data_IF_128712899458
#
_entry.id   IF_128712899458
#
_cell.length_a   1.000
_cell.length_b   1.000
_cell.length_c   1.000
_cell.angle_alpha   90.00
_cell.angle_beta   90.00
_cell.angle_gamma   90.00
#
_symmetry.space_group_name_H-M   'P 1'
#
loop_
_entity.id
_entity.type
_entity.pdbx_description
1 polymer ?
#
# COMPACT_ATOMS: atom_id res chain seq x y z
N UNK A 1 -14.68 -2.53 -7.84
CA UNK A 1 -14.22 -2.42 -6.67
C UNK A 1 -14.96 -2.68 -5.83
N UNK A 2 -14.67 -3.03 -4.38
CA UNK A 2 -15.66 -3.34 -3.38
C UNK A 2 -15.68 -2.04 -2.88
N UNK A 3 -17.46 -1.80 -2.06
CA UNK A 3 -17.45 -0.51 -1.37
C UNK A 3 -16.54 0.32 -0.44
N UNK A 4 -16.32 1.71 -0.63
CA UNK A 4 -15.14 2.19 0.44
C UNK A 4 -15.91 2.40 1.74
N UNK A 5 -14.55 2.19 2.60
CA UNK A 5 -15.04 1.81 4.23
C UNK A 5 -13.85 2.77 4.64
N UNK A 6 -14.66 3.73 6.03
CA UNK A 6 -13.39 4.36 7.05
C UNK A 6 -12.19 3.71 7.05
N UNK A 7 -11.21 4.14 7.11
CA UNK A 7 -10.00 3.63 8.06
C UNK A 7 -10.31 3.19 9.33
N UNK A 8 -10.37 2.04 10.27
CA UNK A 8 -10.14 2.03 11.52
C UNK A 8 -9.10 2.66 12.18
N UNK A 9 -9.67 2.83 13.48
CA UNK A 9 -8.32 4.07 14.90
C UNK A 9 -7.68 2.77 14.84
N UNK A 10 -5.90 3.07 15.25
CA UNK A 10 -5.16 2.04 15.63
C UNK A 10 -5.75 2.25 16.86
N UNK A 11 -5.43 0.51 17.82
CA UNK A 11 -5.93 -0.11 18.51
C UNK A 11 -4.82 0.69 20.01
N UNK A 12 -5.34 0.94 21.15
CA UNK A 12 -4.00 0.84 21.99
C UNK A 12 -2.91 0.95 22.00
N UNK A 13 -2.77 -0.29 21.01
CA UNK A 13 -1.14 -0.95 20.97
C UNK A 13 -0.59 -0.36 19.73
N UNK A 14 -1.12 0.35 18.69
CA UNK A 14 -0.99 1.37 17.60
C UNK A 14 -1.19 0.16 16.63
N UNK A 15 -2.04 -0.87 16.29
CA UNK A 15 -1.96 -1.51 15.16
C UNK A 15 -3.80 -1.44 15.06
N UNK A 16 -3.70 -1.39 13.59
CA UNK A 16 -4.70 -1.27 12.96
C UNK A 16 -5.56 -2.58 12.93
N UNK A 17 -6.80 -2.43 13.39
CA UNK A 17 -7.70 -4.16 13.83
C UNK A 17 -7.75 -4.53 12.59
N UNK A 18 -7.61 -6.01 12.50
CA UNK A 18 -8.31 -6.25 11.26
C UNK A 18 -10.07 -7.25 10.74
N UNK A 19 -10.73 -6.81 11.93
CA UNK A 19 -12.09 -6.60 11.64
C UNK A 19 -12.94 -5.42 12.46
N UNK A 20 -13.73 -5.16 12.60
CA UNK A 20 -14.74 -4.80 13.28
C UNK A 20 -15.09 -5.74 14.81
N UNK A 21 -14.47 -5.60 15.99
CA UNK A 21 -14.83 -6.36 16.63
C UNK A 21 -16.38 -6.75 16.96
N UNK A 22 -17.06 -5.09 17.30
CA UNK A 22 -18.71 -5.44 16.96
C UNK A 22 -19.48 -6.26 16.34
N UNK A 23 -19.03 -6.70 14.77
CA UNK A 23 -19.57 -7.31 13.75
C UNK A 23 -18.57 -8.14 13.18
N UNK A 24 -18.08 -9.17 13.57
CA UNK A 24 -16.62 -10.02 13.29
C UNK A 24 -17.35 -10.98 12.08
N UNK A 25 -18.20 -10.89 11.41
CA UNK A 25 -18.38 -11.69 9.94
C UNK A 25 -18.91 -10.22 9.26
N UNK A 26 -18.86 -9.18 9.35
CA UNK A 26 -19.28 -8.27 8.22
C UNK A 26 -18.59 -8.33 7.60
N UNK A 27 -18.53 -7.26 5.98
CA UNK A 27 -17.78 -7.37 4.82
C UNK A 27 -16.91 -6.35 5.39
N UNK A 28 -16.82 -5.74 6.51
CA UNK A 28 -15.81 -4.35 7.02
C UNK A 28 -14.56 -4.95 7.90
N UNK A 29 -13.93 -5.51 6.90
CA UNK A 29 -12.51 -6.29 7.30
C UNK A 29 -11.65 -5.73 6.32
N UNK A 30 -10.34 -6.02 6.95
CA UNK A 30 -9.11 -6.11 5.91
C UNK A 30 -9.06 -7.10 4.69
N UNK A 31 -8.63 -6.78 3.70
CA UNK A 31 -8.33 -5.35 3.19
C UNK A 31 -9.12 -4.41 3.26
N UNK A 32 -9.29 -3.44 4.01
CA UNK A 32 -10.25 -2.45 3.65
C UNK A 32 -10.14 -1.34 2.76
N UNK A 33 -11.09 -1.34 1.88
CA UNK A 33 -11.14 -0.61 0.43
C UNK A 33 -11.42 0.59 0.88
N UNK A 34 -10.51 1.51 0.60
CA UNK A 34 -10.06 2.46 1.44
C UNK A 34 -10.05 4.05 0.15
N UNK A 35 -10.35 5.27 -0.26
CA UNK A 35 -9.56 6.31 -1.20
C UNK A 35 -8.50 6.49 -0.74
N UNK A 36 -7.62 6.49 -2.02
CA UNK A 36 -6.35 7.35 -1.77
C UNK A 36 -6.24 8.57 -1.06
N UNK A 37 -7.20 9.57 -1.53
CA UNK A 37 -7.63 10.88 -0.58
C UNK A 37 -7.52 10.29 1.44
N UNK A 38 -8.15 9.61 1.41
CA UNK A 38 -8.38 9.07 2.84
C UNK A 38 -7.08 9.13 3.31
N UNK A 39 -6.89 7.60 2.71
CA UNK A 39 -4.94 7.17 2.80
C UNK A 39 -4.41 8.24 3.67
N UNK A 40 -4.23 8.95 2.14
CA UNK A 40 -3.13 10.30 2.59
C UNK A 40 -3.32 10.74 3.88
N UNK A 41 -4.40 11.50 4.02
CA UNK A 41 -5.36 12.31 5.59
C UNK A 41 -4.62 11.33 6.56
N UNK A 42 -5.03 10.02 6.78
CA UNK A 42 -4.83 9.41 8.08
C UNK A 42 -3.19 9.02 8.14
N UNK A 43 -2.37 9.07 7.33
CA UNK A 43 -1.40 8.67 7.80
C UNK A 43 -0.06 9.71 7.51
N UNK A 44 -0.46 11.00 6.93
CA UNK A 44 0.17 12.23 6.87
C UNK A 44 0.54 12.74 8.23
N UNK A 45 1.30 11.59 9.12
CA UNK A 45 1.26 12.66 10.77
C UNK A 45 2.42 12.95 11.31
N UNK A 46 3.69 13.31 10.30
CA UNK A 46 5.02 12.97 10.60
C UNK A 46 5.67 13.60 9.00
N UNK A 47 6.71 14.38 8.99
CA UNK A 47 7.64 14.77 8.17
C UNK A 47 8.14 13.41 7.37
N UNK A 48 8.69 12.53 8.07
CA UNK A 48 8.81 10.91 7.52
C UNK A 48 7.43 10.26 7.08
N UNK A 49 6.56 10.45 7.47
CA UNK A 49 5.16 9.57 6.85
C UNK A 49 4.58 10.53 5.15
N UNK A 50 4.65 11.56 5.15
CA UNK A 50 4.89 12.65 4.11
C UNK A 50 5.68 12.34 2.99
N UNK A 51 6.79 11.72 3.35
CA UNK A 51 8.05 11.35 2.58
C UNK A 51 7.32 10.25 2.04
N UNK A 52 7.28 9.38 2.37
CA UNK A 52 7.03 7.85 2.09
C UNK A 52 5.80 7.93 1.56
N UNK A 53 4.89 8.87 1.75
CA UNK A 53 3.12 8.89 0.54
C UNK A 53 3.72 9.88 -0.51
N UNK A 54 4.42 10.66 -0.31
CA UNK A 54 5.40 11.57 -1.73
C UNK A 54 5.82 10.54 -2.52
N UNK A 55 6.40 9.39 -1.79
CA UNK A 55 7.56 8.14 -2.82
C UNK A 55 6.19 6.89 -3.47
N UNK A 56 5.17 6.70 -2.47
CA UNK A 56 3.94 6.01 -2.90
C UNK A 56 3.48 6.61 -4.29
N UNK A 57 3.32 8.30 -4.07
CA UNK A 57 2.37 8.53 -5.28
C UNK A 57 3.17 8.81 -6.58
N UNK A 58 4.58 8.46 -6.04
CA UNK A 58 5.69 8.27 -7.35
C UNK A 58 5.86 7.27 -8.49
N UNK A 59 5.66 6.22 -7.30
CA UNK A 59 5.85 5.20 -7.57
C UNK A 59 4.84 4.36 -8.49
N UNK A 60 3.15 5.30 -8.12
CA UNK A 60 2.06 4.97 -8.78
C UNK A 60 2.53 6.33 -10.07
N UNK A 61 2.79 6.95 -10.07
CA UNK A 61 2.56 7.74 -11.34
C UNK A 61 3.60 6.97 -12.58
N UNK A 62 4.82 6.35 -11.14
CA UNK A 62 5.50 5.50 -12.51
C UNK A 62 4.65 4.12 -13.20
N UNK A 63 4.12 3.54 -12.42
CA UNK A 63 3.09 2.35 -13.15
C UNK A 63 2.10 3.09 -14.14
N UNK A 64 1.63 4.01 -13.68
CA UNK A 64 0.17 4.84 -14.67
C UNK A 64 1.46 5.19 -16.16
N UNK A 65 2.41 5.36 -15.79
CA UNK A 65 3.55 5.90 -17.63
C UNK A 65 3.69 4.82 -18.15
N UNK A 66 4.04 3.29 -17.54
CA UNK A 66 4.13 1.91 -17.83
C UNK A 66 2.62 1.55 -18.25
N UNK A 67 1.76 2.30 -18.44
CA UNK A 67 0.57 1.63 -18.76
C UNK A 67 -0.33 1.01 -17.79
N UNK A 68 0.01 0.51 -16.85
CA UNK A 68 -0.87 -0.11 -15.20
C UNK A 68 -1.26 0.72 -14.67
N UNK A 69 -2.94 0.99 -14.69
CA UNK A 69 -3.42 1.96 -14.82
C UNK A 69 -4.80 1.36 -13.93
N UNK A 70 -5.12 0.29 -14.30
CA UNK A 70 -6.23 -0.95 -13.68
C UNK A 70 -5.95 -2.25 -13.13
N UNK A 71 -6.65 -2.05 -11.88
CA UNK A 71 -6.07 -3.10 -10.53
C UNK A 71 -6.20 -2.47 -9.22
N UNK A 72 -5.66 -3.00 -8.05
CA UNK A 72 -5.48 -2.72 -6.95
C UNK A 72 -4.30 -2.42 -6.20
N UNK A 73 -4.41 -1.74 -5.44
CA UNK A 73 -2.85 -2.15 -4.27
C UNK A 73 -3.26 -2.54 -2.90
N UNK A 74 -2.83 -3.23 -2.53
CA UNK A 74 -2.59 -3.33 -0.79
C UNK A 74 -1.23 -3.03 -0.22
N UNK A 75 -1.39 -1.96 0.33
CA UNK A 75 -1.08 -0.91 1.33
C UNK A 75 -0.68 -2.01 2.84
N UNK A 76 0.12 -1.97 3.32
CA UNK A 76 0.99 -3.12 4.48
C UNK A 76 2.31 -2.17 4.95
N UNK A 77 2.80 -3.20 5.48
CA UNK A 77 4.02 -2.55 6.77
C UNK A 77 3.77 -1.74 7.87
N UNK A 78 5.14 -1.87 8.49
CA UNK A 78 5.18 -1.05 9.81
C UNK A 78 4.29 0.28 9.00
N UNK A 79 4.69 0.75 8.22
CA UNK A 79 3.43 2.62 7.71
C UNK A 79 2.27 1.87 8.26
N UNK A 80 1.43 0.69 8.65
CA UNK A 80 0.05 0.88 8.84
C UNK A 80 0.07 0.39 10.49
N UNK A 81 0.82 0.80 10.98
CA UNK A 81 0.94 0.59 12.51
C UNK A 81 1.53 2.46 12.85
N UNK A 82 0.56 2.33 14.24
CA UNK A 82 1.53 3.57 15.02
C UNK A 82 2.95 3.54 15.68
N UNK A 83 4.18 3.35 15.11
CA UNK A 83 4.78 2.30 15.45
C UNK A 83 5.57 3.47 16.33
N UNK A 84 5.58 4.90 16.03
CA UNK A 84 6.12 5.88 16.76
C UNK A 84 5.68 6.25 18.44
N UNK A 85 4.42 5.30 18.38
CA UNK A 85 4.45 5.26 20.31
C UNK A 85 4.45 3.77 20.44
N UNK A 86 4.79 2.96 19.41
CA UNK A 86 4.88 1.56 20.12
C UNK A 86 6.49 1.77 21.42
N UNK A 87 6.42 0.87 22.21
CA UNK A 87 7.53 1.33 23.32
C UNK A 87 8.23 0.03 22.94
N UNK A 88 8.15 -0.64 21.50
CA UNK A 88 9.35 -1.50 21.18
C UNK A 88 10.03 -0.65 20.51
N UNK A 89 9.42 -0.19 19.49
CA UNK A 89 10.32 0.53 18.08
C UNK A 89 10.24 2.03 18.41
N UNK A 90 9.51 2.71 18.97
CA UNK A 90 9.73 4.50 18.80
C UNK A 90 10.66 5.00 18.18
N UNK A 91 10.26 4.63 16.31
CA UNK A 91 10.97 5.41 15.53
C UNK A 91 9.53 5.33 14.57
N UNK A 92 10.23 6.44 13.50
CA UNK A 92 9.24 6.34 12.32
C UNK A 92 9.28 5.30 10.90
N UNK A 93 8.31 4.91 10.90
CA UNK A 93 8.51 3.74 9.23
C UNK A 93 9.31 4.29 8.75
N UNK A 94 10.08 3.71 7.65
CA UNK A 94 11.39 3.34 7.01
C UNK A 94 10.59 3.49 5.30
N UNK A 95 9.31 2.71 4.86
CA UNK A 95 8.60 2.54 4.01
C UNK A 95 7.27 2.07 3.61
N UNK A 96 6.45 2.09 2.72
CA UNK A 96 5.38 1.31 2.81
C UNK A 96 5.78 0.18 2.01
N UNK A 97 4.70 -1.45 2.78
CA UNK A 97 4.67 -2.72 1.91
C UNK A 97 3.71 -2.37 1.21
N UNK A 98 3.86 -2.62 -0.07
CA UNK A 98 3.00 -2.90 -1.40
C UNK A 98 3.05 -3.60 -2.27
N UNK A 99 1.50 -4.52 -2.02
CA UNK A 99 1.22 -5.40 -3.07
C UNK A 99 0.56 -4.73 -4.40
N UNK A 100 0.77 -4.91 -5.52
CA UNK A 100 0.24 -4.52 -6.55
C UNK A 100 -0.28 -5.07 -7.43
N UNK A 101 -1.50 -5.47 -7.26
CA UNK A 101 -2.51 -6.15 -8.90
C UNK A 101 -2.85 -5.24 -9.65
N UNK A 102 -2.31 -6.05 -10.92
CA UNK A 102 -2.75 -5.04 -12.32
C UNK A 102 -2.96 -5.85 -13.00
N UNK A 103 -3.76 -5.51 -14.00
CA UNK A 103 -4.11 -5.75 -15.41
C UNK A 103 -3.06 -4.99 -16.25
N UNK A 104 -2.77 -5.72 -17.37
CA UNK A 104 -2.11 -5.39 -18.46
C UNK A 104 -2.90 -4.63 -19.57
N UNK A 105 -2.27 -3.83 -19.84
CA UNK A 105 -2.70 -2.61 -20.81
C UNK A 105 -3.23 -3.49 -22.26
N UNK A 106 -4.03 -3.57 -23.11
CA UNK A 106 -4.64 -4.04 -24.29
C UNK A 106 -3.82 -4.59 -25.36
N UNK A 107 -3.50 -5.69 -25.80
CA UNK A 107 -2.08 -5.94 -26.37
C UNK A 107 -0.98 -6.34 -25.75
N UNK A 108 -1.09 -5.52 -24.36
CA UNK A 108 0.78 -5.51 -24.22
C UNK A 108 0.89 -7.30 -23.48
N UNK A 109 2.01 -7.88 -23.13
CA UNK A 109 2.36 -9.15 -22.34
C UNK A 109 3.05 -8.31 -21.40
N UNK A 110 3.32 -9.33 -20.25
CA UNK A 110 4.40 -9.19 -18.85
C UNK A 110 5.59 -8.44 -19.21
N UNK A 111 5.95 -9.39 -20.53
CA UNK A 111 7.42 -9.07 -20.96
C UNK A 111 7.74 -7.70 -21.51
N UNK A 112 6.80 -7.39 -22.34
CA UNK A 112 6.84 -5.55 -23.17
C UNK A 112 6.58 -4.98 -22.21
N UNK A 113 6.20 -4.78 -21.27
CA UNK A 113 5.64 -4.09 -19.86
C UNK A 113 6.68 -3.83 -18.69
N UNK A 114 7.61 -5.21 -18.57
CA UNK A 114 8.87 -5.00 -17.79
C UNK A 114 10.12 -4.87 -18.87
N UNK A 115 10.18 -5.00 -19.81
CA UNK A 115 10.97 -4.43 -20.58
C UNK A 115 11.18 -2.99 -20.95
N UNK A 116 9.86 -2.15 -20.63
CA UNK A 116 9.88 -1.04 -21.01
C UNK A 116 10.03 -0.11 -19.34
N UNK A 117 9.21 -1.31 -18.33
CA UNK A 117 9.82 -0.37 -17.01
C UNK A 117 10.36 -1.17 -16.27
N UNK A 118 11.74 -1.44 -16.23
CA UNK A 118 12.33 -2.69 -15.80
C UNK A 118 12.47 -2.70 -14.43
N UNK A 119 12.55 -1.36 -13.74
CA UNK A 119 12.56 -0.95 -12.19
C UNK A 119 11.39 -0.77 -11.82
N UNK A 120 10.30 -1.04 -12.33
CA UNK A 120 9.09 -1.24 -11.58
C UNK A 120 8.51 -3.20 -11.44
N UNK A 121 9.61 -3.66 -11.93
CA UNK A 121 9.92 -5.55 -11.91
C UNK A 121 10.91 -5.95 -11.21
N UNK A 122 11.48 -5.66 -10.07
CA UNK A 122 12.19 -6.14 -9.85
C UNK A 122 12.40 -7.55 -9.21
N UNK A 123 13.29 -8.61 -9.84
CA UNK A 123 13.66 -9.95 -9.92
C UNK A 123 14.46 -9.86 -8.89
N UNK A 124 15.65 -9.45 -8.20
CA UNK A 124 16.34 -9.81 -7.20
C UNK A 124 16.66 -8.72 -6.04
N UNK A 125 17.13 -9.22 -5.10
CA UNK A 125 17.41 -8.79 -3.50
C UNK A 125 17.80 -6.64 -4.07
N UNK A 126 18.92 -6.97 -4.85
CA UNK A 126 19.68 -5.46 -5.22
C UNK A 126 18.23 -4.63 -5.80
N UNK A 127 17.51 -5.30 -7.22
CA UNK A 127 16.74 -4.55 -7.71
C UNK A 127 15.53 -4.12 -6.62
N UNK A 128 14.91 -4.50 -5.99
CA UNK A 128 14.16 -4.42 -4.67
C UNK A 128 14.72 -3.20 -3.91
N UNK A 129 15.97 -3.12 -3.21
CA UNK A 129 16.43 -2.47 -2.36
C UNK A 129 16.72 -0.83 -3.20
N UNK A 130 17.10 -1.35 -4.42
CA UNK A 130 17.00 0.20 -5.53
C UNK A 130 15.44 0.68 -5.61
N UNK A 131 14.75 0.44 -6.08
CA UNK A 131 13.37 0.78 -5.85
C UNK A 131 12.85 1.28 -5.00
N UNK A 132 12.94 0.43 -3.76
CA UNK A 132 12.82 0.73 -2.30
C UNK A 132 13.33 2.12 -2.07
N UNK A 133 14.49 2.26 -1.99
CA UNK A 133 15.39 3.47 -2.11
C UNK A 133 14.96 4.71 -3.03
N UNK A 134 14.64 4.13 -4.34
CA UNK A 134 13.85 5.51 -5.01
C UNK A 134 12.70 5.69 -5.03
N UNK A 135 11.32 4.86 -4.29
CA UNK A 135 10.34 5.54 -3.59
C UNK A 135 9.89 5.17 -2.53
N UNK A 136 10.51 4.87 -1.20
CA UNK A 136 10.28 4.59 -0.21
C UNK A 136 8.87 3.23 0.20
N UNK A 137 9.07 2.85 -1.18
CA UNK A 137 8.20 1.50 -1.28
C UNK A 137 8.85 0.25 -1.30
N UNK A 138 8.08 -0.85 -0.71
CA UNK A 138 8.80 -2.49 -0.68
C UNK A 138 7.97 -2.87 -1.81
N UNK A 139 8.21 -3.04 -2.70
CA UNK A 139 6.87 -3.48 -3.72
C UNK A 139 7.21 -4.84 -4.60
N UNK A 140 5.93 -5.14 -4.96
CA UNK A 140 5.60 -6.58 -5.08
C UNK A 140 4.71 -6.47 -6.13
N UNK A 141 4.86 -6.58 -7.42
CA UNK A 141 3.57 -6.44 -8.56
C UNK A 141 3.32 -7.96 -8.83
N UNK A 142 1.95 -8.23 -8.98
CA UNK A 142 1.59 -9.38 -9.84
C UNK A 142 0.43 -9.35 -10.33
N UNK A 143 0.27 -9.81 -11.75
CA UNK A 143 -1.02 -9.49 -13.20
C UNK A 143 -2.12 -10.55 -12.45
N UNK A 144 -2.85 -9.86 -12.41
CA UNK A 144 -4.18 -9.96 -12.54
C UNK A 144 -4.90 -11.21 -14.00
N UNK A 145 -3.88 -10.95 -15.25
CA UNK A 145 -3.60 -12.24 -16.12
C UNK A 145 -3.53 -13.54 -15.78
N UNK A 146 -3.11 -13.74 -14.58
CA UNK A 146 -2.40 -15.21 -14.83
C UNK A 146 -3.81 -16.29 -14.27
N UNK A 147 -3.27 -17.29 -14.20
CA UNK A 147 -4.59 -19.18 -13.71
C UNK A 147 -5.32 -18.47 -12.32
N UNK A 148 -6.37 -18.72 -12.34
CA UNK A 148 -7.31 -18.42 -10.55
C UNK A 148 -6.39 -18.94 -9.71
N UNK A 149 -6.07 -20.37 -9.85
CA UNK A 149 -4.95 -20.85 -8.85
C UNK A 149 -3.83 -19.79 -8.16
N UNK A 150 -2.75 -19.37 -9.00
CA UNK A 150 -1.89 -18.61 -9.16
C UNK A 150 -2.26 -17.48 -8.03
N UNK A 151 -3.49 -16.88 -8.71
CA UNK A 151 -4.34 -15.75 -7.93
C UNK A 151 -4.75 -15.84 -6.25
N UNK A 152 -5.31 -17.18 -6.32
CA UNK A 152 -5.53 -17.74 -5.09
C UNK A 152 -4.34 -17.77 -4.04
N UNK A 153 -3.24 -18.66 -4.71
CA UNK A 153 -1.80 -18.79 -3.88
C UNK A 153 -0.99 -17.94 -3.64
N UNK A 154 -1.29 -16.63 -4.35
CA UNK A 154 -0.30 -15.49 -4.06
C UNK A 154 -1.31 -14.09 -3.00
N UNK A 155 -2.43 -14.24 -3.03
CA UNK A 155 -3.71 -13.98 -2.09
C UNK A 155 -3.44 -14.66 -0.76
N UNK A 156 -3.76 -15.72 -0.81
CA UNK A 156 -3.18 -16.29 0.51
C UNK A 156 -1.43 -16.29 1.44
N UNK A 157 -1.05 -15.98 0.46
CA UNK A 157 0.49 -16.11 0.84
C UNK A 157 0.69 -14.32 1.44
N UNK A 158 0.00 -13.61 0.65
CA UNK A 158 0.63 -11.84 1.43
C UNK A 158 -0.60 -11.76 2.57
N UNK A 159 -1.65 -11.86 2.33
CA UNK A 159 -2.65 -12.46 3.45
C UNK A 159 -2.54 -12.42 4.76
N UNK A 160 -1.78 -13.79 4.89
CA UNK A 160 -0.93 -14.59 5.63
C UNK A 160 0.48 -13.63 6.31
N UNK A 161 0.87 -13.57 5.37
CA UNK A 161 2.10 -12.77 5.87
C UNK A 161 1.53 -11.40 6.73
N UNK A 162 0.52 -10.55 5.96
CA UNK A 162 0.46 -9.43 6.43
C UNK A 162 -0.65 -9.04 6.95
N UNK A 163 -1.30 -10.22 7.52
CA UNK A 163 -2.60 -10.31 8.94
C UNK A 163 -1.70 -10.19 10.33
N UNK A 164 -0.68 -10.17 10.26
CA UNK A 164 -0.24 -10.16 11.55
C UNK A 164 0.85 -9.40 12.10
N UNK A 165 1.09 -8.68 12.65
CA UNK A 165 2.77 -8.20 12.98
C UNK A 165 3.71 -9.29 13.45
N UNK A 166 4.99 -9.28 12.40
CA UNK A 166 6.02 -9.66 12.52
C UNK A 166 6.53 -9.86 14.02
N UNK A 167 6.56 -9.09 14.96
CA UNK A 167 7.65 -9.27 16.18
C UNK A 167 6.17 -9.84 16.93
N UNK A 168 5.01 -10.02 16.86
CA UNK A 168 4.35 -10.07 18.58
C UNK A 168 2.94 -11.36 17.88
N UNK A 169 3.43 -11.56 16.74
CA UNK A 169 2.02 -12.35 16.41
C UNK A 169 0.55 -11.98 15.96
N UNK A 170 0.16 -10.79 16.34
CA UNK A 170 -0.71 -10.05 16.79
C UNK A 170 -2.09 -9.89 15.44
N UNK A 171 -2.82 -10.34 15.18
CA UNK A 171 -3.62 -10.14 14.03
C UNK A 171 -3.67 -8.35 13.77
N UNK A 172 -3.39 -7.94 12.44
CA UNK A 172 -3.12 -6.53 11.85
C UNK A 172 -4.17 -6.81 10.84
N UNK A 173 -4.83 -5.28 10.59
CA UNK A 173 -5.77 -5.25 9.16
C UNK A 173 -4.65 -4.18 8.40
N UNK A 174 -4.97 -4.30 6.99
CA UNK A 174 -3.80 -3.61 5.94
C UNK A 174 -5.30 -2.89 4.95
N UNK A 175 -4.71 -2.29 4.13
CA UNK A 175 -5.56 -0.78 3.31
C UNK A 175 -5.24 -1.92 2.01
N UNK A 176 -6.53 -1.60 1.13
CA UNK A 176 -6.44 -1.49 -0.41
C UNK A 176 -6.84 -0.57 -0.70
N UNK A 177 -6.23 0.04 -1.83
CA UNK A 177 -6.09 1.33 -3.07
C UNK A 177 -6.74 1.15 -4.23
N UNK A 178 -7.81 1.81 -4.87
CA UNK A 178 -7.75 1.56 -6.56
C UNK A 178 -6.35 1.75 -6.84
N UNK A 179 -6.29 1.52 -8.12
CA UNK A 179 -5.02 1.53 -8.91
C UNK A 179 -5.46 2.39 -10.11
N UNK A 180 -6.19 2.88 -10.21
CA UNK A 180 -6.96 3.77 -11.11
C UNK A 180 -6.29 5.27 -10.87
N UNK A 181 -5.94 6.05 -12.10
CA UNK A 181 -5.39 7.30 -11.43
C UNK A 181 -6.02 8.15 -11.11
N UNK A 182 -7.56 8.50 -10.94
CA UNK A 182 -8.17 9.44 -10.80
C UNK A 182 -8.09 10.39 -9.41
N UNK A 183 -7.45 9.29 -8.50
CA UNK A 183 -7.53 10.10 -7.49
C UNK A 183 -6.12 10.27 -7.14
N UNK A 184 -4.88 10.31 -7.73
CA UNK A 184 -3.60 10.94 -7.57
C UNK A 184 -3.11 12.15 -7.55
N UNK A 185 -4.22 13.01 -7.68
CA UNK A 185 -4.14 14.52 -7.86
C UNK A 185 -4.54 14.90 -7.00
N UNK A 186 -5.63 14.59 -6.97
CA UNK A 186 -6.34 14.96 -4.74
C UNK A 186 -5.34 14.53 -4.34
N UNK A 187 -5.10 13.21 -4.32
CA UNK A 187 -4.62 12.77 -3.39
C UNK A 187 -2.70 14.02 -2.74
N UNK A 188 -2.65 14.30 -3.75
CA UNK A 188 -0.98 15.02 -4.14
C UNK A 188 -1.32 15.87 -3.72
N UNK A 189 -2.60 16.64 -3.98
CA UNK A 189 -2.82 18.41 -3.81
C UNK A 189 -3.00 18.45 -1.75
N UNK A 190 -3.57 17.12 -1.47
CA UNK A 190 -4.17 17.38 0.57
C UNK A 190 -2.48 17.36 0.94
N UNK A 191 -1.07 16.36 0.16
CA UNK A 191 -0.42 15.77 1.05
C UNK A 191 0.22 17.26 0.63
N UNK A 192 0.46 17.93 -0.22
CA UNK A 192 1.00 18.96 -0.49
C UNK A 192 0.67 20.22 0.71
N UNK A 193 -0.25 20.09 0.63
CA UNK A 193 -1.12 21.20 1.69
C UNK A 193 -1.01 20.90 3.09
N UNK A 194 -0.97 19.68 3.91
CA UNK A 194 -0.42 18.98 5.26
C UNK A 194 1.19 19.38 5.28
N UNK A 195 1.88 19.44 4.36
CA UNK A 195 3.44 19.84 4.35
C UNK A 195 3.64 21.33 4.67
N UNK A 196 2.72 22.02 3.98
CA UNK A 196 3.16 23.43 3.87
C UNK A 196 2.25 24.12 5.55
N UNK A 197 0.92 23.11 5.75
CA UNK A 197 0.52 23.64 7.12
C UNK A 197 0.71 23.39 8.62
N UNK A 198 2.10 22.91 8.64
CA UNK A 198 2.89 22.40 9.66
C UNK A 198 4.76 23.32 9.80
N UNK A 199 4.14 24.63 9.78
CA UNK A 199 5.05 25.75 10.35
C UNK A 199 4.47 25.83 11.58
N UNK A 200 5.08 25.98 12.68
CA UNK A 200 5.32 25.98 14.43
C UNK A 200 4.75 27.38 14.49
#
# INVERSE_FOLDING_TARGET
MPPLVAIPPWNAEGILPPIDAAAPISANRAPYAVSLSDFVLRFSTSQKRIEILTGLLNYRAALHAAGLTSGFQWANGSFMEHVEICPRRQRPPNDVDVVTFYHLPAGATQATVAAGAPELFPSTPAEHDTLKNKYLVDAFPISLGGSSERLVDRSAYWYGVWGHQRDTFKWKGFLQLDLAPAEDAPARALLTANNTGGTP
#
